data_IF_085673237010
#
_entry.id   IF_085673237010
#
_cell.length_a   1.000
_cell.length_b   1.000
_cell.length_c   1.000
_cell.angle_alpha   90.00
_cell.angle_beta   90.00
_cell.angle_gamma   90.00
#
_symmetry.space_group_name_H-M   'P 1'
#
loop_
_entity.id
_entity.type
_entity.pdbx_description
1 polymer ?
#
# COMPACT_ATOMS: atom_id res chain seq x y z
N UNK A 1 9.10 -54.49 -61.40
CA UNK A 1 8.59 -52.94 -61.10
C UNK A 1 10.03 -52.57 -60.11
N UNK A 2 11.27 -51.44 -60.99
CA UNK A 2 11.91 -51.11 -60.42
C UNK A 2 11.42 -49.38 -59.65
N UNK A 3 11.47 -49.47 -57.77
CA UNK A 3 11.37 -49.11 -56.91
C UNK A 3 12.71 -47.53 -57.60
N UNK A 4 12.06 -46.16 -57.25
CA UNK A 4 13.43 -45.28 -57.65
C UNK A 4 14.69 -44.82 -56.39
N UNK A 5 16.06 -44.81 -56.51
CA UNK A 5 16.84 -44.57 -55.46
C UNK A 5 16.47 -43.12 -54.94
N UNK A 6 16.57 -42.61 -53.71
CA UNK A 6 16.57 -41.54 -53.16
C UNK A 6 18.00 -40.64 -53.05
N UNK A 7 18.45 -39.76 -53.08
CA UNK A 7 20.12 -39.16 -53.09
C UNK A 7 19.71 -39.47 -51.41
N UNK A 8 20.52 -40.08 -50.78
CA UNK A 8 20.80 -39.64 -48.92
C UNK A 8 21.52 -38.73 -49.32
N UNK A 9 21.23 -37.65 -48.10
CA UNK A 9 21.43 -36.36 -47.82
C UNK A 9 22.77 -36.69 -46.69
N UNK A 10 24.32 -36.32 -47.64
CA UNK A 10 25.48 -36.42 -47.05
C UNK A 10 25.52 -35.41 -46.22
N UNK A 11 25.05 -34.75 -45.63
CA UNK A 11 24.70 -33.49 -44.78
C UNK A 11 24.58 -33.95 -43.19
N UNK A 12 24.66 -34.65 -42.82
CA UNK A 12 24.28 -34.89 -40.99
C UNK A 12 25.35 -35.91 -40.80
N UNK A 13 26.36 -35.21 -40.27
CA UNK A 13 27.66 -35.98 -39.72
C UNK A 13 27.61 -34.86 -38.47
N UNK A 14 26.53 -35.55 -36.92
CA UNK A 14 26.95 -34.78 -36.56
C UNK A 14 28.17 -34.92 -35.53
N UNK A 15 28.85 -34.31 -35.69
CA UNK A 15 30.75 -34.73 -35.22
C UNK A 15 30.40 -34.53 -33.18
N UNK A 16 31.10 -35.60 -33.07
CA UNK A 16 30.80 -35.53 -31.60
C UNK A 16 31.19 -34.44 -30.94
N UNK A 17 31.93 -33.57 -31.61
CA UNK A 17 32.55 -32.50 -31.07
C UNK A 17 31.26 -31.32 -30.62
N UNK A 18 30.88 -31.00 -31.13
CA UNK A 18 29.35 -30.54 -31.17
C UNK A 18 28.58 -30.72 -29.58
N UNK A 19 28.93 -32.26 -29.19
CA UNK A 19 28.33 -32.44 -28.17
C UNK A 19 28.83 -32.00 -26.81
N UNK A 20 30.18 -32.53 -27.22
CA UNK A 20 30.97 -31.63 -26.33
C UNK A 20 30.82 -30.10 -26.11
N UNK A 21 31.03 -29.76 -27.30
CA UNK A 21 30.78 -28.35 -27.14
C UNK A 21 29.63 -27.36 -26.08
N UNK A 22 28.56 -28.51 -26.66
CA UNK A 22 27.25 -28.20 -26.30
C UNK A 22 27.15 -28.10 -24.67
N UNK A 23 27.78 -29.44 -23.87
CA UNK A 23 28.41 -30.20 -22.85
C UNK A 23 28.87 -29.38 -21.89
N UNK A 24 30.13 -28.53 -22.45
CA UNK A 24 31.18 -27.42 -21.65
C UNK A 24 30.47 -26.18 -21.38
N UNK A 25 29.49 -26.11 -22.51
CA UNK A 25 29.00 -24.70 -22.51
C UNK A 25 27.90 -24.30 -21.48
N UNK A 26 26.50 -25.45 -21.10
CA UNK A 26 26.16 -25.73 -19.72
C UNK A 26 26.78 -26.21 -18.78
N UNK A 27 27.78 -26.69 -18.51
CA UNK A 27 28.81 -26.84 -17.04
C UNK A 27 29.57 -25.50 -16.73
N UNK A 28 30.21 -24.67 -18.15
CA UNK A 28 30.70 -23.17 -17.31
C UNK A 28 29.50 -22.29 -16.71
N UNK A 29 28.21 -22.21 -17.30
CA UNK A 29 26.50 -21.46 -17.26
C UNK A 29 26.41 -21.83 -15.29
N UNK A 30 26.64 -23.15 -15.57
CA UNK A 30 26.19 -23.90 -14.26
C UNK A 30 27.02 -23.31 -13.05
N UNK A 31 28.69 -23.47 -13.82
CA UNK A 31 29.60 -23.32 -12.60
C UNK A 31 29.61 -21.80 -12.11
N UNK A 32 29.60 -21.05 -13.20
CA UNK A 32 29.30 -19.29 -12.93
C UNK A 32 28.25 -19.12 -12.17
N UNK A 33 26.94 -19.58 -12.32
CA UNK A 33 26.26 -19.26 -11.40
C UNK A 33 26.79 -19.49 -9.98
N UNK A 34 27.42 -20.65 -9.69
CA UNK A 34 27.59 -20.49 -8.35
C UNK A 34 28.61 -19.49 -7.32
N UNK A 35 28.71 -18.84 -8.31
CA UNK A 35 30.38 -18.12 -8.01
C UNK A 35 29.27 -16.34 -7.80
N UNK A 36 28.23 -16.06 -8.79
CA UNK A 36 27.73 -14.98 -8.50
C UNK A 36 26.46 -15.60 -7.61
N UNK A 37 26.70 -16.40 -6.41
CA UNK A 37 25.48 -16.14 -5.33
C UNK A 37 25.36 -14.47 -4.75
N UNK A 38 24.06 -14.09 -4.85
CA UNK A 38 23.48 -12.93 -4.34
C UNK A 38 24.51 -13.53 -2.55
N UNK A 39 24.46 -12.29 -1.52
CA UNK A 39 24.99 -12.18 -0.29
C UNK A 39 24.15 -13.27 0.15
N UNK A 40 23.86 -14.42 1.27
CA UNK A 40 23.14 -14.86 1.84
C UNK A 40 21.98 -13.52 2.41
N UNK A 41 21.24 -13.66 2.05
CA UNK A 41 20.00 -12.87 2.65
C UNK A 41 19.13 -13.28 4.04
N UNK A 42 20.19 -13.03 4.59
CA UNK A 42 20.20 -13.16 6.50
C UNK A 42 18.81 -12.50 6.70
N UNK A 43 17.78 -13.30 6.88
CA UNK A 43 16.65 -12.79 7.63
C UNK A 43 17.04 -12.18 8.57
N UNK A 44 17.52 -11.39 8.91
CA UNK A 44 17.46 -10.79 10.50
C UNK A 44 15.85 -10.27 10.93
N UNK A 45 15.64 -11.44 11.38
CA UNK A 45 14.39 -10.98 12.50
C UNK A 45 14.86 -10.04 13.65
N UNK A 46 14.17 -9.00 13.35
CA UNK A 46 14.58 -8.06 14.83
C UNK A 46 14.81 -9.13 15.79
N UNK A 47 16.35 -9.48 15.94
CA UNK A 47 15.92 -9.58 17.92
C UNK A 47 15.80 -8.83 18.63
N UNK A 48 14.81 -8.49 19.48
CA UNK A 48 13.72 -8.01 20.74
C UNK A 48 13.46 -7.03 19.77
N UNK A 49 11.74 -6.48 19.36
CA UNK A 49 11.41 -5.97 20.74
C UNK A 49 12.36 -5.74 22.23
N UNK A 50 12.87 -4.30 21.86
CA UNK A 50 14.01 -3.93 23.00
C UNK A 50 12.75 -4.06 23.87
N UNK A 51 13.41 -4.30 25.01
CA UNK A 51 13.16 -3.69 26.77
C UNK A 51 12.10 -2.63 26.87
N UNK A 52 10.59 -2.86 27.01
CA UNK A 52 9.66 -1.56 26.78
C UNK A 52 10.42 -0.21 27.09
N UNK A 53 10.67 0.99 26.20
CA UNK A 53 9.89 2.12 26.32
C UNK A 53 8.38 1.27 25.80
N UNK A 54 7.86 3.14 27.23
CA UNK A 54 6.51 3.01 27.71
C UNK A 54 5.91 3.15 26.24
N UNK A 55 5.37 2.38 25.70
CA UNK A 55 4.26 2.79 24.22
C UNK A 55 3.44 3.99 24.65
N UNK A 56 3.52 4.61 24.14
CA UNK A 56 3.42 5.63 24.62
C UNK A 56 1.98 5.98 23.69
N UNK A 57 0.81 5.90 24.39
CA UNK A 57 -0.64 5.95 23.86
C UNK A 57 -0.76 6.47 22.83
N UNK A 58 -1.80 5.91 21.55
CA UNK A 58 -1.46 6.44 20.20
C UNK A 58 -2.74 7.92 20.87
N UNK A 59 -2.48 9.34 20.02
CA UNK A 59 -3.82 10.02 20.02
C UNK A 59 -5.31 9.92 20.14
N UNK A 60 -6.01 9.63 20.96
CA UNK A 60 -7.41 9.68 21.13
C UNK A 60 -8.30 10.51 20.00
N UNK A 61 -9.04 9.81 19.04
CA UNK A 61 -9.37 11.05 18.25
C UNK A 61 -10.98 11.13 18.81
N UNK A 62 -11.44 10.42 19.88
CA UNK A 62 -12.70 11.44 20.18
C UNK A 62 -12.84 12.77 20.89
N UNK A 63 -11.44 12.85 21.02
CA UNK A 63 -10.90 13.67 22.01
C UNK A 63 -10.44 15.08 20.98
N UNK A 64 -10.07 14.92 19.80
CA UNK A 64 -9.40 15.56 18.31
C UNK A 64 -10.84 16.65 18.43
N UNK A 65 -10.15 18.22 17.64
CA UNK A 65 -10.76 18.63 17.40
C UNK A 65 -10.73 18.48 15.91
N UNK A 66 -11.40 18.13 14.74
CA UNK A 66 -11.68 17.43 13.51
C UNK A 66 -11.84 18.82 12.50
N UNK A 67 -11.32 19.48 11.42
CA UNK A 67 -12.04 20.40 10.82
C UNK A 67 -13.04 20.03 9.62
N UNK A 68 -14.18 19.77 10.07
CA UNK A 68 -15.59 18.90 9.61
C UNK A 68 -16.57 20.30 10.40
N UNK A 69 -17.19 21.32 9.14
CA UNK A 69 -18.36 21.97 9.33
C UNK A 69 -20.05 21.54 9.69
N UNK A 70 -20.15 20.38 10.56
CA UNK A 70 -20.85 19.44 10.50
C UNK A 70 -22.96 20.08 11.05
N UNK A 71 -22.36 22.01 11.11
CA UNK A 71 -23.54 22.66 11.63
C UNK A 71 -23.79 21.63 12.93
N UNK A 72 -25.51 21.50 13.08
CA UNK A 72 -25.94 20.92 14.02
C UNK A 72 -25.81 19.57 14.66
N UNK A 73 -25.37 18.71 13.83
CA UNK A 73 -25.02 17.19 14.39
C UNK A 73 -23.46 17.25 14.57
N UNK A 74 -23.31 16.25 15.29
CA UNK A 74 -21.73 16.10 16.00
C UNK A 74 -20.35 15.60 14.68
N UNK A 75 -19.75 15.61 14.83
CA UNK A 75 -18.55 14.33 13.98
C UNK A 75 -18.49 13.40 14.79
N UNK A 76 -18.88 12.44 13.93
CA UNK A 76 -18.53 10.89 14.50
C UNK A 76 -17.00 10.38 13.36
N UNK A 77 -15.96 9.48 14.79
CA UNK A 77 -15.22 8.90 14.14
C UNK A 77 -15.25 7.43 14.06
N UNK A 78 -15.77 7.09 12.58
CA UNK A 78 -16.24 5.82 12.36
C UNK A 78 -15.09 4.67 12.37
N UNK A 79 -14.09 5.18 12.04
CA UNK A 79 -12.91 3.88 12.01
C UNK A 79 -11.60 4.74 12.40
N UNK A 80 -10.75 3.87 12.65
CA UNK A 80 -9.26 4.33 13.45
C UNK A 80 -8.65 3.44 13.68
N UNK A 81 -6.83 4.13 13.09
CA UNK A 81 -5.86 3.28 12.89
C UNK A 81 -5.10 4.01 13.76
N UNK A 82 -3.62 3.15 14.39
CA UNK A 82 -2.57 4.06 14.66
C UNK A 82 -1.63 3.39 13.82
N UNK A 83 -0.23 3.71 14.33
CA UNK A 83 0.68 3.21 13.70
C UNK A 83 2.17 4.56 14.05
N UNK A 84 2.96 4.61 14.07
CA UNK A 84 4.55 5.47 14.05
C UNK A 84 4.34 5.80 12.22
N UNK A 85 4.08 6.79 12.47
CA UNK A 85 3.89 7.16 10.10
C UNK A 85 4.98 7.63 10.05
N UNK A 86 5.63 8.31 10.76
CA UNK A 86 6.71 9.78 10.39
C UNK A 86 8.43 8.90 10.85
N UNK A 87 8.01 7.46 11.58
CA UNK A 87 9.16 6.86 12.16
C UNK A 87 9.97 7.86 13.20
N UNK A 88 9.13 8.62 14.24
CA UNK A 88 9.89 9.23 14.98
C UNK A 88 10.01 8.44 16.71
N UNK A 89 9.36 6.76 16.71
CA UNK A 89 9.15 6.27 17.20
C UNK A 89 7.67 6.38 18.40
N UNK A 90 6.84 7.49 18.03
CA UNK A 90 5.63 7.99 18.59
C UNK A 90 4.45 7.37 17.65
N UNK A 91 3.36 7.07 18.17
CA UNK A 91 2.33 6.60 17.50
C UNK A 91 1.51 7.86 16.95
N UNK A 92 1.13 7.92 15.84
CA UNK A 92 0.31 8.77 15.49
C UNK A 92 -1.05 7.94 15.20
N UNK A 93 -2.10 8.48 15.28
CA UNK A 93 -3.90 7.66 14.99
C UNK A 93 -4.62 8.42 13.63
N UNK A 94 -4.63 7.46 12.94
CA UNK A 94 -5.50 7.87 11.73
C UNK A 94 -6.48 7.90 12.09
N UNK A 95 -7.90 9.00 11.72
CA UNK A 95 -8.88 9.09 12.00
C UNK A 95 -10.03 9.03 10.44
N UNK A 96 -10.90 8.04 10.53
CA UNK A 96 -11.66 8.02 9.31
C UNK A 96 -13.43 9.16 10.12
N UNK A 97 -13.50 10.48 9.44
CA UNK A 97 -14.35 11.07 9.97
C UNK A 97 -15.53 11.66 9.27
N UNK A 98 -17.19 11.82 9.73
CA UNK A 98 -18.19 11.91 8.88
C UNK A 98 -18.74 13.05 10.32
N UNK A 99 -19.99 13.53 9.30
CA UNK A 99 -20.86 14.38 10.47
C UNK A 99 -21.80 13.09 10.73
N UNK A 100 -22.68 13.41 11.21
CA UNK A 100 -23.53 12.44 12.32
C UNK A 100 -25.04 12.95 11.39
N UNK A 101 -25.35 12.50 10.14
CA UNK A 101 -26.34 12.99 9.22
C UNK A 101 -27.11 11.38 9.26
N UNK A 102 -28.31 12.60 9.88
CA UNK A 102 -29.89 11.12 10.04
C UNK A 102 -29.78 10.23 8.67
N UNK A 103 -29.65 11.13 6.98
CA UNK A 103 -30.02 10.81 5.71
C UNK A 103 -29.12 10.96 4.91
N UNK A 104 -28.50 9.56 4.37
CA UNK A 104 -27.90 9.40 3.19
C UNK A 104 -26.42 9.05 3.69
N UNK A 105 -25.40 9.22 3.13
CA UNK A 105 -23.79 8.88 3.58
C UNK A 105 -23.21 9.88 3.18
N UNK A 106 -22.97 10.70 4.53
CA UNK A 106 -22.49 11.69 3.89
C UNK A 106 -20.26 11.52 4.10
N UNK A 107 -19.89 12.34 2.90
CA UNK A 107 -18.21 12.03 2.95
C UNK A 107 -17.16 11.77 3.84
N UNK A 108 -16.58 11.16 3.78
CA UNK A 108 -15.29 10.87 4.78
C UNK A 108 -14.43 12.06 4.55
N UNK A 109 -14.28 12.40 5.51
CA UNK A 109 -12.49 13.29 5.61
C UNK A 109 -11.95 11.97 6.47
N UNK A 110 -10.22 11.86 6.09
CA UNK A 110 -9.70 10.92 6.73
C UNK A 110 -8.38 12.13 7.18
N UNK A 111 -8.20 11.73 8.81
CA UNK A 111 -7.24 13.29 9.53
C UNK A 111 -6.13 11.81 10.34
N UNK A 112 -4.99 12.79 9.71
CA UNK A 112 -4.26 12.41 10.98
C UNK A 112 -3.76 12.89 12.00
N UNK A 113 -3.66 12.65 13.38
CA UNK A 113 -3.45 12.67 14.55
C UNK A 113 -1.98 12.78 15.22
N UNK A 114 -1.97 14.12 15.99
CA UNK A 114 -0.61 13.33 17.33
C UNK A 114 -0.54 14.26 18.29
N UNK A 115 0.41 14.23 18.84
CA UNK A 115 0.32 14.65 19.99
C UNK A 115 1.34 15.62 20.55
N UNK A 116 1.38 17.03 21.07
CA UNK A 116 2.43 17.25 21.47
C UNK A 116 3.85 16.50 22.15
N UNK A 117 4.89 16.84 22.13
CA UNK A 117 5.69 15.89 23.59
C UNK A 117 5.93 15.99 24.67
N UNK A 118 4.47 16.97 25.58
CA UNK A 118 4.28 17.17 26.74
C UNK A 118 3.06 16.07 26.81
N UNK A 119 2.19 15.35 25.98
CA UNK A 119 1.30 14.62 26.23
C UNK A 119 -0.14 15.50 26.24
N UNK A 120 0.13 16.66 25.34
CA UNK A 120 -0.60 17.30 25.29
C UNK A 120 -2.79 16.60 24.52
N UNK A 121 -3.50 17.78 24.09
CA UNK A 121 -4.78 17.41 23.55
C UNK A 121 -3.94 16.87 22.29
N UNK A 122 -5.05 15.70 21.34
CA UNK A 122 -4.95 15.25 20.05
C UNK A 122 -5.15 16.91 19.27
N UNK A 123 -4.31 16.82 18.24
CA UNK A 123 -4.81 17.50 17.08
C UNK A 123 -4.28 16.83 15.40
N UNK A 124 -5.04 17.27 14.53
CA UNK A 124 -5.02 17.59 13.05
C UNK A 124 -3.77 17.85 12.58
N UNK A 125 -3.20 17.14 12.10
CA UNK A 125 -1.48 17.75 11.16
C UNK A 125 -1.71 17.10 10.17
N UNK A 126 -2.40 16.42 9.61
CA UNK A 126 -2.93 15.81 8.03
C UNK A 126 -3.87 15.87 7.60
N UNK A 127 -4.66 16.07 6.48
CA UNK A 127 -5.91 15.70 6.08
C UNK A 127 -5.53 14.73 4.53
N UNK A 128 -5.97 13.63 4.71
CA UNK A 128 -5.37 12.68 3.66
C UNK A 128 -6.77 12.66 2.67
N UNK A 129 -7.94 12.68 3.07
CA UNK A 129 -8.87 12.59 2.53
C UNK A 129 -9.77 14.16 3.13
N UNK A 130 -10.12 14.83 1.77
CA UNK A 130 -11.07 15.97 2.52
C UNK A 130 -12.83 15.97 1.79
N UNK A 131 -13.57 15.53 2.67
CA UNK A 131 -14.40 15.50 2.79
C UNK A 131 -15.94 15.94 1.79
N UNK A 132 -14.86 17.46 1.15
CA UNK A 132 -15.30 18.18 -0.02
C UNK A 132 -15.07 17.17 -1.50
N UNK A 133 -14.10 16.37 -1.62
CA UNK A 133 -14.01 15.81 -2.49
C UNK A 133 -15.22 14.66 -2.76
N UNK A 134 -16.10 14.52 -1.68
CA UNK A 134 -17.43 13.58 -2.25
C UNK A 134 -16.73 11.95 -1.93
N UNK A 135 -16.00 11.56 -1.60
CA UNK A 135 -15.06 9.91 -1.23
C UNK A 135 -15.70 9.38 0.29
N UNK A 136 -16.40 8.41 0.06
CA UNK A 136 -16.29 7.36 0.85
C UNK A 136 -15.68 6.17 1.52
N UNK A 137 -15.13 6.26 2.27
CA UNK A 137 -13.78 4.98 2.93
C UNK A 137 -14.63 3.52 3.17
N UNK A 138 -14.74 2.26 2.50
CA UNK A 138 -15.04 1.04 2.78
C UNK A 138 -14.05 0.18 3.45
N UNK A 139 -12.85 0.91 3.29
CA UNK A 139 -11.50 -0.32 3.61
C UNK A 139 -10.55 0.87 4.45
N UNK A 140 -10.17 0.49 5.25
CA UNK A 140 -8.84 1.55 5.65
C UNK A 140 -7.82 0.15 6.91
N UNK A 141 -6.45 0.57 7.19
CA UNK A 141 -5.64 -0.01 7.19
C UNK A 141 -4.17 1.06 7.87
N UNK A 142 -3.70 0.98 8.62
CA UNK A 142 -2.23 1.61 8.87
C UNK A 142 -1.35 0.13 9.14
N UNK A 143 -0.46 0.26 8.27
CA UNK A 143 0.62 -1.11 7.80
C UNK A 143 1.74 -0.03 7.49
N UNK A 144 3.25 -0.66 8.30
CA UNK A 144 4.61 -0.21 7.64
C UNK A 144 4.51 0.79 7.43
N UNK A 145 4.39 1.97 8.42
CA UNK A 145 4.16 3.39 8.21
C UNK A 145 3.26 4.00 7.16
N UNK A 146 2.36 2.95 6.75
CA UNK A 146 1.70 3.68 5.75
C UNK A 146 -0.11 3.90 5.88
N UNK A 147 -0.58 4.72 5.61
CA UNK A 147 -2.41 4.53 5.49
C UNK A 147 -2.69 3.67 4.05
N UNK A 148 -3.34 3.10 4.28
CA UNK A 148 -4.13 2.51 3.27
C UNK A 148 -5.76 2.88 3.15
N UNK A 149 -6.34 2.79 2.12
CA UNK A 149 -7.95 3.15 2.25
C UNK A 149 -8.01 2.61 0.90
N UNK A 150 -9.54 2.04 0.61
CA UNK A 150 -10.32 1.93 -0.28
C UNK A 150 -11.34 2.80 -0.52
N UNK A 151 -11.51 3.53 -1.17
CA UNK A 151 -12.35 4.89 -1.25
C UNK A 151 -13.47 4.77 -2.43
N UNK A 152 -14.61 5.23 -2.43
CA UNK A 152 -15.84 4.99 -3.03
C UNK A 152 -15.55 6.51 -3.22
N UNK A 153 -16.44 6.73 -4.82
CA UNK A 153 -16.16 8.03 -5.26
C UNK A 153 -17.19 8.24 -6.49
N UNK A 154 -17.09 9.51 -7.43
CA UNK A 154 -18.32 10.16 -8.35
C UNK A 154 -17.44 9.85 -9.73
N UNK A 155 -17.76 9.61 -10.56
CA UNK A 155 -17.09 10.20 -12.04
C UNK A 155 -17.16 11.51 -12.63
N UNK A 156 -18.16 11.90 -12.35
CA UNK A 156 -19.33 13.36 -12.43
C UNK A 156 -20.01 13.26 -11.69
N UNK A 157 -20.26 14.94 -11.48
CA UNK A 157 -21.63 15.36 -10.89
C UNK A 157 -23.05 14.82 -10.91
N UNK A 158 -23.41 14.11 -12.13
CA UNK A 158 -24.46 13.67 -12.59
C UNK A 158 -24.88 12.19 -11.97
N UNK A 159 -23.61 11.61 -11.56
CA UNK A 159 -23.94 10.55 -10.67
C UNK A 159 -24.52 10.70 -9.49
N UNK A 160 -26.03 9.69 -8.93
CA UNK A 160 -27.08 9.84 -8.16
C UNK A 160 -25.99 9.67 -6.88
N UNK A 161 -26.26 10.53 -5.71
CA UNK A 161 -25.58 10.62 -4.66
C UNK A 161 -25.81 8.95 -3.55
N UNK A 162 -26.59 8.09 -4.19
CA UNK A 162 -27.11 7.14 -3.28
C UNK A 162 -25.69 5.82 -4.03
N UNK A 163 -25.39 6.44 -5.65
CA UNK A 163 -24.44 5.13 -6.59
C UNK A 163 -23.31 6.10 -6.50
N UNK A 164 -22.11 5.80 -5.93
CA UNK A 164 -20.99 6.21 -6.38
C UNK A 164 -20.59 5.17 -7.15
N UNK A 165 -19.77 5.70 -8.32
CA UNK A 165 -19.36 4.51 -9.73
C UNK A 165 -17.96 4.35 -9.76
N UNK A 166 -17.23 5.45 -8.70
CA UNK A 166 -15.82 5.09 -8.66
C UNK A 166 -15.32 4.30 -7.25
N UNK A 167 -14.47 3.47 -7.80
CA UNK A 167 -13.98 2.99 -6.50
C UNK A 167 -11.86 2.36 -6.90
N UNK A 168 -11.22 3.35 -6.04
CA UNK A 168 -9.59 4.10 -6.36
C UNK A 168 -9.22 3.30 -4.35
N UNK A 169 -7.84 2.45 -5.02
CA UNK A 169 -7.21 1.86 -3.78
C UNK A 169 -6.24 3.35 -3.73
N UNK A 170 -6.19 3.62 -2.22
CA UNK A 170 -5.53 4.80 -1.54
C UNK A 170 -4.03 4.09 -0.73
N UNK A 171 -2.96 4.56 -0.88
CA UNK A 171 -2.00 4.48 0.06
C UNK A 171 -0.87 5.83 0.23
N UNK A 172 -1.06 6.29 1.30
CA UNK A 172 -0.69 7.63 1.97
C UNK A 172 0.87 7.21 2.96
N UNK A 173 1.72 7.81 2.54
CA UNK A 173 3.41 7.65 3.20
C UNK A 173 3.66 8.81 3.61
N UNK A 174 4.84 9.06 4.37
CA UNK A 174 4.79 10.19 4.91
C UNK A 174 6.54 10.45 4.73
N UNK A 175 6.76 11.06 3.64
CA UNK A 175 7.65 11.98 2.88
C UNK A 175 8.02 13.03 2.79
N UNK A 176 9.28 13.46 3.28
CA UNK A 176 10.07 14.56 3.89
C UNK A 176 8.80 15.73 3.93
N UNK A 177 8.35 15.74 5.32
CA UNK A 177 7.34 16.47 6.13
C UNK A 177 6.12 16.72 5.65
N UNK A 178 5.35 15.50 4.50
CA UNK A 178 3.98 15.72 4.52
C UNK A 178 3.73 14.11 4.12
N UNK A 179 2.17 14.21 4.09
CA UNK A 179 1.84 12.97 3.49
C UNK A 179 1.68 12.49 2.02
N UNK A 180 2.60 11.87 1.15
CA UNK A 180 2.09 11.90 0.14
C UNK A 180 1.08 10.48 -0.46
N UNK A 181 -0.16 11.01 -1.48
CA UNK A 181 -0.48 9.82 -1.78
C UNK A 181 -0.14 9.23 -2.85
N UNK A 182 -0.32 7.72 -3.06
CA UNK A 182 -0.01 7.03 -4.35
C UNK A 182 -1.00 5.67 -4.07
N UNK A 183 -1.33 5.27 -5.73
CA UNK A 183 -2.26 4.42 -5.90
C UNK A 183 -1.69 3.00 -5.54
N UNK A 184 -1.63 1.73 -5.04
CA UNK A 184 -1.51 0.39 -4.98
C UNK A 184 -1.80 -0.09 -5.99
N UNK A 185 -0.73 -0.65 -6.22
CA UNK A 185 -0.54 -1.85 -7.70
C UNK A 185 -1.65 -2.48 -7.53
N UNK A 186 -2.30 -2.90 -8.95
CA UNK A 186 -3.78 -3.38 -9.14
C UNK A 186 -5.02 -2.96 -8.42
N UNK A 187 -5.10 -1.59 -8.25
CA UNK A 187 -6.39 -1.04 -8.30
C UNK A 187 -6.83 -0.86 -9.30
N UNK A 188 -7.43 -1.89 -10.32
CA UNK A 188 -8.57 -1.61 -11.73
C UNK A 188 -9.66 -0.77 -11.63
N UNK A 189 -9.86 0.47 -11.85
CA UNK A 189 -11.13 0.98 -12.25
C UNK A 189 -12.09 -0.27 -12.94
N UNK A 190 -13.31 -0.61 -12.21
CA UNK A 190 -14.30 -1.46 -12.61
C UNK A 190 -15.18 -0.53 -13.47
#
# INVERSE_FOLDING_TARGET
MQHPAVPDLAHSHTRPIHWVATATAVAAVVALSAVLQPDAATAAQPAGHGRGTAHLAPPDPATAAFPLECGPVKALVQKKASGDLDGDGRPETVAVVHCDAPMGTPPDGVYVLTRDAAGGKPRVVATLVDPADRRTVTDFSVRDGAVQATLLGYSSPDVPSCCPDLKDGAKWQWKNGAFVRSTPAGAHAV
#
